data_IF_435973547547
#
_entry.id   IF_435973547547
#
_cell.length_a   1.000
_cell.length_b   1.000
_cell.length_c   1.000
_cell.angle_alpha   90.00
_cell.angle_beta   90.00
_cell.angle_gamma   90.00
#
_symmetry.space_group_name_H-M   'P 1'
#
loop_
_entity.id
_entity.type
_entity.pdbx_description
1 polymer ?
#
# COMPACT_ATOMS: atom_id res chain seq x y z
N UNK A 1 -7.10 -4.52 10.02
CA UNK A 1 -6.40 -4.47 11.19
C UNK A 1 -5.13 -3.71 11.56
N UNK A 2 -4.57 -3.76 12.13
CA UNK A 2 -2.97 -2.73 12.39
C UNK A 2 -2.40 -3.13 12.90
N UNK A 3 -0.45 -2.85 12.49
CA UNK A 3 0.62 -3.98 12.62
C UNK A 3 0.90 -3.02 14.17
N UNK A 4 1.89 -4.05 14.54
CA UNK A 4 2.32 -3.81 15.80
C UNK A 4 3.98 -3.41 15.96
N UNK A 5 4.48 -3.36 16.57
CA UNK A 5 6.12 -3.81 16.55
C UNK A 5 6.46 -5.10 16.69
N UNK A 6 5.67 -5.92 17.10
CA UNK A 6 5.38 -7.40 17.03
C UNK A 6 4.92 -8.30 16.17
N UNK A 7 4.75 -7.21 15.10
CA UNK A 7 3.57 -7.89 13.87
C UNK A 7 4.57 -8.07 13.06
N UNK A 8 4.31 -10.01 12.27
CA UNK A 8 5.21 -10.79 11.73
C UNK A 8 4.69 -11.14 10.76
N UNK A 9 4.92 -11.42 9.22
CA UNK A 9 4.20 -11.68 8.48
C UNK A 9 4.88 -13.28 7.55
N UNK A 10 4.00 -14.16 8.01
CA UNK A 10 4.46 -15.86 7.52
C UNK A 10 3.51 -16.40 6.03
N UNK A 11 4.32 -16.89 5.67
CA UNK A 11 3.63 -17.88 4.48
C UNK A 11 3.38 -19.42 5.24
N UNK A 12 2.21 -19.96 4.58
CA UNK A 12 1.96 -21.51 4.68
C UNK A 12 2.55 -21.68 3.17
N UNK A 13 3.67 -22.82 3.13
CA UNK A 13 4.00 -23.01 2.10
C UNK A 13 3.36 -24.64 2.04
N UNK A 14 3.47 -25.43 0.42
CA UNK A 14 3.37 -26.50 -0.09
C UNK A 14 3.57 -27.89 1.71
N UNK A 15 2.74 -29.08 1.90
CA UNK A 15 2.48 -29.26 3.49
C UNK A 15 2.10 -28.90 4.34
N UNK A 16 2.05 -27.56 4.41
CA UNK A 16 1.56 -26.28 5.79
C UNK A 16 2.65 -26.21 6.78
N UNK A 17 3.99 -26.36 6.27
CA UNK A 17 4.90 -25.65 6.91
C UNK A 17 5.16 -24.28 6.84
N UNK A 18 5.00 -24.06 7.86
CA UNK A 18 5.03 -22.31 7.80
C UNK A 18 6.54 -21.40 7.80
N UNK A 19 6.66 -20.62 6.61
CA UNK A 19 8.13 -19.93 6.56
C UNK A 19 7.57 -18.13 7.00
N UNK A 20 8.71 -17.98 7.74
CA UNK A 20 8.37 -16.09 8.58
C UNK A 20 9.04 -15.60 7.17
N UNK A 21 8.41 -14.40 7.16
CA UNK A 21 8.77 -13.75 5.81
C UNK A 21 9.48 -12.53 6.62
N UNK A 22 8.97 -12.07 7.15
CA UNK A 22 9.68 -10.29 7.99
C UNK A 22 8.80 -9.82 9.15
N UNK A 23 9.88 -8.56 9.32
CA UNK A 23 8.65 -8.17 10.67
C UNK A 23 7.83 -6.78 9.40
N UNK A 24 6.55 -6.65 9.53
CA UNK A 24 5.67 -5.94 9.40
C UNK A 24 5.90 -4.43 9.53
N UNK A 25 6.02 -3.65 8.89
CA UNK A 25 6.25 -2.15 8.97
C UNK A 25 5.35 -1.77 9.75
N UNK A 26 5.58 -1.19 11.35
CA UNK A 26 4.48 -0.83 12.41
C UNK A 26 3.31 0.42 11.93
N UNK A 27 2.25 -0.35 12.61
CA UNK A 27 0.95 0.78 12.53
C UNK A 27 0.34 0.94 11.24
N UNK A 28 1.08 0.24 10.47
CA UNK A 28 0.37 -0.07 9.24
C UNK A 28 -1.22 -0.87 8.76
N UNK A 29 -2.26 0.33 8.29
CA UNK A 29 -3.32 -0.85 8.55
C UNK A 29 -3.51 -1.69 7.25
N UNK A 30 -3.97 -3.02 7.74
CA UNK A 30 -3.92 -3.99 7.15
C UNK A 30 -5.70 -4.84 7.01
N UNK A 31 -5.68 -5.09 5.79
CA UNK A 31 -7.50 -5.81 5.20
C UNK A 31 -6.57 -7.24 5.24
N UNK A 32 -7.42 -8.00 6.20
CA UNK A 32 -7.13 -8.86 6.45
C UNK A 32 -8.93 -10.24 6.76
N UNK A 33 -8.90 -11.03 6.72
CA UNK A 33 -9.92 -12.30 7.53
C UNK A 33 -9.51 -12.98 8.26
N UNK A 34 -10.42 -13.41 9.56
CA UNK A 34 -10.23 -14.24 10.48
C UNK A 34 -9.67 -15.86 9.93
N UNK A 35 -8.54 -16.45 9.53
CA UNK A 35 -8.85 -18.34 9.08
C UNK A 35 -7.70 -19.21 10.29
N UNK A 36 -8.02 -20.10 9.91
CA UNK A 36 -7.41 -21.65 11.19
C UNK A 36 -6.17 -21.62 10.06
N UNK A 37 -5.00 -22.30 11.06
CA UNK A 37 -3.54 -22.98 10.29
C UNK A 37 -4.28 -24.53 10.56
N UNK A 38 -3.79 -25.63 9.49
CA UNK A 38 -3.46 -26.52 10.01
C UNK A 38 -3.75 -27.43 10.94
N UNK A 39 -2.80 -26.84 12.12
CA UNK A 39 -2.89 -26.73 13.91
C UNK A 39 -4.16 -26.03 14.73
N UNK A 40 -5.18 -25.56 13.66
CA UNK A 40 -6.23 -25.13 13.79
C UNK A 40 -5.75 -23.48 15.59
N UNK A 41 -4.61 -22.98 15.18
CA UNK A 41 -4.23 -21.96 15.59
C UNK A 41 -4.90 -20.71 14.49
N UNK A 42 -5.67 -20.00 15.22
CA UNK A 42 -6.45 -18.67 14.90
C UNK A 42 -5.53 -17.93 14.27
N UNK A 43 -5.22 -17.17 12.96
CA UNK A 43 -4.91 -16.42 12.50
C UNK A 43 -4.99 -15.37 11.32
N UNK A 44 -4.73 -13.71 11.14
CA UNK A 44 -5.12 -12.94 10.40
C UNK A 44 -4.25 -13.37 9.16
N UNK A 45 -5.28 -13.61 8.11
CA UNK A 45 -5.24 -14.59 6.57
C UNK A 45 -5.02 -13.00 5.38
N UNK A 46 -4.15 -12.60 4.82
CA UNK A 46 -4.22 -11.90 3.60
C UNK A 46 -5.06 -12.16 3.07
N UNK A 47 -5.80 -11.18 2.00
CA UNK A 47 -7.10 -11.44 1.04
C UNK A 47 -5.96 -11.50 -0.01
N UNK A 48 -5.02 -12.71 -0.37
CA UNK A 48 -4.72 -13.34 -1.53
C UNK A 48 -5.05 -13.32 -2.19
N UNK A 49 -4.65 -13.59 -3.59
CA UNK A 49 -5.51 -14.39 -4.74
C UNK A 49 -5.37 -15.56 -4.29
N UNK A 50 -6.65 -16.53 -3.82
CA UNK A 50 -6.31 -17.81 -4.30
C UNK A 50 -6.41 -18.73 -5.71
N UNK A 51 -5.02 -18.60 -5.97
CA UNK A 51 -4.81 -19.45 -7.45
C UNK A 51 -5.41 -21.20 -7.12
N UNK A 52 -6.07 -21.71 -7.89
CA UNK A 52 -6.31 -22.81 -7.91
C UNK A 52 -5.54 -23.71 -7.67
N UNK A 53 -5.52 -24.63 -7.00
CA UNK A 53 -4.20 -25.73 -6.80
C UNK A 53 -3.12 -24.98 -5.98
N UNK A 54 -3.23 -23.94 -5.56
CA UNK A 54 -2.00 -23.09 -4.31
C UNK A 54 -2.29 -23.59 -3.43
N UNK A 55 -1.42 -24.51 -2.34
CA UNK A 55 -2.04 -24.60 -1.36
C UNK A 55 -1.10 -23.67 -0.60
N UNK A 56 -1.18 -22.16 -0.41
CA UNK A 56 -0.13 -21.49 -0.30
C UNK A 56 -0.82 -20.05 -0.20
N UNK A 57 -1.19 -19.50 1.88
CA UNK A 57 -1.72 -18.15 1.83
C UNK A 57 -0.90 -17.42 2.31
N UNK A 58 -0.66 -16.01 2.71
CA UNK A 58 0.00 -15.44 3.77
C UNK A 58 -0.97 -14.99 5.05
N UNK A 59 -0.42 -14.86 6.25
CA UNK A 59 -1.10 -14.22 7.52
C UNK A 59 -0.03 -13.30 8.23
N UNK A 60 -0.40 -13.05 9.17
CA UNK A 60 0.25 -12.19 9.98
C UNK A 60 -0.15 -12.67 11.56
N UNK A 61 0.84 -12.51 12.65
CA UNK A 61 0.44 -12.92 13.46
C UNK A 61 0.75 -10.86 14.50
N UNK A 62 0.03 -10.74 15.49
CA UNK A 62 0.63 -9.59 16.35
C UNK A 62 0.00 -8.33 15.95
N UNK A 63 -1.40 -8.44 14.92
CA UNK A 63 -2.14 -7.38 14.65
C UNK A 63 -2.87 -7.16 15.58
N UNK A 64 -3.68 -5.82 15.47
CA UNK A 64 -3.92 -5.31 16.26
C UNK A 64 -5.58 -4.65 16.04
N UNK A 65 -6.85 -4.74 16.77
CA UNK A 65 -7.79 -3.75 15.93
C UNK A 65 -7.78 -2.04 16.33
N UNK A 66 -8.22 -1.75 15.81
CA UNK A 66 -7.71 0.09 16.26
C UNK A 66 -9.27 0.72 15.08
N UNK A 67 -9.88 1.63 16.34
CA UNK A 67 -10.85 1.92 14.99
C UNK A 67 -10.12 3.83 15.01
N UNK A 68 -10.12 3.31 13.63
CA UNK A 68 -9.12 4.55 12.98
C UNK A 68 -9.86 4.38 11.34
N UNK A 69 -10.34 5.50 11.09
CA UNK A 69 -10.77 6.04 9.93
C UNK A 69 -9.67 5.38 8.65
N UNK A 70 -9.36 4.43 7.72
CA UNK A 70 -8.87 4.57 6.40
C UNK A 70 -9.48 4.78 5.20
N UNK A 71 -8.88 6.12 4.19
CA UNK A 71 -9.50 6.22 3.24
C UNK A 71 -8.67 5.79 1.88
N UNK A 72 -8.65 5.45 1.14
CA UNK A 72 -7.73 5.15 -0.28
C UNK A 72 -8.14 5.93 -1.04
N UNK A 73 -7.50 5.95 -1.77
CA UNK A 73 -7.62 7.15 -3.07
C UNK A 73 -6.76 6.33 -4.63
N UNK A 74 -7.61 6.46 -5.69
CA UNK A 74 -6.98 6.01 -6.79
C UNK A 74 -6.29 6.92 -7.83
N UNK A 75 -5.25 7.12 -7.93
CA UNK A 75 -4.51 8.57 -9.13
C UNK A 75 -4.76 8.21 -10.51
N UNK A 76 -5.41 8.89 -10.64
CA UNK A 76 -5.34 8.63 -12.52
C UNK A 76 -4.53 9.87 -13.21
N UNK A 77 -4.23 9.97 -14.20
CA UNK A 77 -3.60 11.02 -15.05
C UNK A 77 -4.94 12.26 -15.29
N UNK A 78 -4.99 13.18 -15.08
CA UNK A 78 -5.99 14.41 -15.44
C UNK A 78 -5.35 14.72 -16.70
N UNK A 79 -6.76 14.30 -18.06
CA UNK A 79 -6.18 14.45 -18.86
C UNK A 79 -7.89 15.88 -19.62
N UNK A 80 -8.37 16.25 -18.56
CA UNK A 80 -9.65 16.96 -18.70
C UNK A 80 -11.03 15.90 -18.72
N UNK A 81 -11.70 15.93 -19.95
CA UNK A 81 -13.09 15.15 -20.91
C UNK A 81 -12.22 14.23 -21.14
N UNK A 82 -10.95 13.81 -21.46
CA UNK A 82 -10.27 12.68 -21.84
C UNK A 82 -10.10 12.07 -21.15
N UNK A 83 -9.92 11.98 -19.78
CA UNK A 83 -9.65 11.28 -18.30
C UNK A 83 -10.05 10.21 -18.40
N UNK A 84 -9.52 8.88 -19.36
CA UNK A 84 -9.88 7.84 -19.17
C UNK A 84 -9.93 6.90 -17.79
N UNK A 85 -10.54 6.61 -16.64
CA UNK A 85 -10.43 5.94 -15.65
C UNK A 85 -9.89 4.51 -16.33
N UNK A 86 -8.62 4.27 -16.76
CA UNK A 86 -8.00 3.21 -16.82
C UNK A 86 -7.78 2.08 -15.78
N UNK A 87 -7.81 0.77 -16.11
CA UNK A 87 -7.79 -0.58 -15.15
C UNK A 87 -7.02 -0.16 -14.02
N UNK A 88 -6.28 0.45 -14.56
CA UNK A 88 -4.76 0.98 -13.71
C UNK A 88 -4.44 1.88 -13.38
N UNK A 89 -4.37 2.45 -11.82
CA UNK A 89 -4.31 3.73 -11.69
C UNK A 89 -2.83 4.30 -11.70
N UNK A 90 -2.50 5.33 -11.48
CA UNK A 90 -0.81 5.57 -11.58
C UNK A 90 -0.37 5.41 -10.07
N UNK A 91 -0.96 5.96 -9.20
CA UNK A 91 -0.73 5.35 -8.13
C UNK A 91 -1.84 5.22 -7.05
N UNK A 92 -1.84 4.47 -5.22
CA UNK A 92 -2.55 4.41 -4.66
C UNK A 92 -2.24 5.32 -3.60
N UNK A 93 -3.14 6.18 -2.88
CA UNK A 93 -2.54 6.72 -1.76
C UNK A 93 -3.64 6.23 -0.60
N UNK A 94 -3.52 5.81 0.41
CA UNK A 94 -4.14 4.98 1.51
C UNK A 94 -3.79 6.28 2.81
N UNK A 95 -5.13 6.73 3.67
CA UNK A 95 -4.74 7.85 4.65
C UNK A 95 -5.58 6.78 5.38
N UNK A 96 -4.43 7.07 6.69
CA UNK A 96 -4.97 6.69 7.61
C UNK A 96 -4.46 6.93 9.29
N UNK A 97 -4.68 7.49 10.60
CA UNK A 97 -4.30 8.08 11.55
C UNK A 97 -3.77 9.68 10.53
N UNK A 98 -2.77 9.73 11.39
CA UNK A 98 -1.78 11.33 10.69
C UNK A 98 -0.80 10.70 9.74
N UNK A 99 -1.22 9.59 9.20
CA UNK A 99 0.19 9.04 7.92
C UNK A 99 -0.56 8.62 6.75
N UNK A 100 -0.14 8.93 5.86
CA UNK A 100 -0.36 8.38 4.35
C UNK A 100 0.79 7.31 3.68
N UNK A 101 0.07 6.06 2.92
CA UNK A 101 0.78 5.25 2.08
C UNK A 101 0.81 5.43 0.46
N UNK A 102 1.12 6.24 0.09
CA UNK A 102 1.87 6.45 -1.59
C UNK A 102 2.43 5.05 -1.62
N UNK A 103 1.66 4.50 -3.34
CA UNK A 103 2.26 3.03 -3.79
C UNK A 103 2.14 3.15 -5.42
N UNK A 104 2.88 3.29 -5.62
CA UNK A 104 3.10 3.16 -7.47
C UNK A 104 3.60 1.75 -7.54
N UNK A 105 2.94 0.90 -8.67
CA UNK A 105 2.71 -0.62 -9.04
C UNK A 105 3.16 -0.15 -10.31
N UNK A 106 3.67 -1.52 -10.95
CA UNK A 106 3.91 -1.64 -12.91
C UNK A 106 5.45 -1.55 -12.83
N UNK A 107 4.97 -1.87 -13.95
CA UNK A 107 6.29 -0.99 -14.99
C UNK A 107 6.59 0.17 -14.97
N UNK A 108 7.96 0.51 -13.83
CA UNK A 108 8.22 1.95 -13.74
C UNK A 108 9.85 2.16 -14.74
N UNK A 109 9.22 2.73 -16.02
CA UNK A 109 10.45 3.25 -16.53
C UNK A 109 10.79 4.15 -16.20
N UNK A 110 11.88 4.52 -15.72
CA UNK A 110 12.85 5.84 -15.18
C UNK A 110 13.37 6.26 -16.44
N UNK A 111 13.37 7.50 -16.88
CA UNK A 111 14.06 8.90 -17.48
C UNK A 111 15.39 8.72 -17.44
N UNK A 112 16.00 7.89 -16.71
CA UNK A 112 17.05 7.85 -16.37
C UNK A 112 17.60 6.87 -16.93
N UNK A 113 19.07 6.18 -17.03
CA UNK A 113 19.84 5.44 -17.89
C UNK A 113 19.82 4.25 -16.95
N UNK A 114 19.11 4.13 -16.19
CA UNK A 114 18.69 3.22 -14.82
C UNK A 114 18.11 2.13 -15.63
N UNK A 115 17.80 0.82 -15.27
CA UNK A 115 17.37 -0.47 -15.81
C UNK A 115 15.89 -0.36 -15.35
N UNK A 116 14.58 -0.43 -16.46
CA UNK A 116 13.15 -0.27 -15.68
C UNK A 116 13.01 -1.34 -14.96
N UNK A 117 12.24 -0.94 -13.82
CA UNK A 117 11.87 -1.84 -12.52
C UNK A 117 10.00 -2.43 -12.44
N UNK A 118 10.14 -3.18 -12.16
CA UNK A 118 8.62 -4.00 -12.64
C UNK A 118 8.37 -4.15 -10.52
N UNK A 119 7.60 -4.09 -10.41
CA UNK A 119 7.08 -3.86 -9.26
C UNK A 119 6.29 -2.69 -8.73
N UNK A 120 6.06 -2.92 -7.02
CA UNK A 120 5.73 -1.49 -6.14
C UNK A 120 6.68 -0.69 -5.95
N UNK A 121 7.17 0.72 -6.04
CA UNK A 121 7.70 1.77 -5.08
C UNK A 121 6.59 2.43 -4.21
N UNK A 122 7.11 2.58 -3.31
CA UNK A 122 6.08 2.76 -2.10
C UNK A 122 7.25 4.14 -1.11
N UNK A 123 5.76 4.63 -0.32
CA UNK A 123 6.25 5.74 0.35
C UNK A 123 5.46 5.84 1.87
N UNK A 124 6.01 5.75 2.77
CA UNK A 124 5.01 5.78 3.90
C UNK A 124 5.11 6.72 4.83
N UNK A 125 4.29 7.80 4.55
CA UNK A 125 4.53 9.02 5.05
C UNK A 125 3.97 9.87 6.74
N UNK A 126 4.35 10.97 7.46
CA UNK A 126 3.08 11.86 7.80
C UNK A 126 2.74 12.86 6.87
N UNK A 127 1.63 13.34 6.86
CA UNK A 127 0.85 14.54 5.79
C UNK A 127 0.62 15.62 6.91
N UNK A 128 1.31 16.65 6.36
CA UNK A 128 1.06 18.25 6.78
C UNK A 128 0.12 18.82 6.45
N UNK A 129 -1.40 19.46 6.91
CA UNK A 129 -2.43 19.68 6.82
C UNK A 129 -2.40 21.00 6.91
N UNK A 130 -1.49 21.67 7.20
CA UNK A 130 -1.31 23.29 7.65
C UNK A 130 -1.57 24.16 6.77
N UNK A 131 -2.02 23.93 5.85
CA UNK A 131 -2.47 24.40 4.59
C UNK A 131 -4.17 23.87 4.46
N UNK A 132 -5.00 24.51 4.00
CA UNK A 132 -6.28 24.57 4.20
C UNK A 132 -6.56 23.89 3.12
N UNK A 133 -5.37 24.83 1.85
CA UNK A 133 -5.71 24.38 0.46
C UNK A 133 -5.19 22.80 -0.10
N UNK A 134 -3.65 22.57 0.82
CA UNK A 134 -3.12 21.77 0.26
C UNK A 134 -2.41 20.79 1.61
N UNK A 135 -2.42 19.28 1.06
CA UNK A 135 -1.81 18.43 2.06
C UNK A 135 -0.51 17.71 1.42
N UNK A 136 0.57 18.36 2.22
CA UNK A 136 1.91 17.96 1.68
C UNK A 136 2.23 16.62 2.61
N UNK A 137 3.25 15.41 1.54
CA UNK A 137 3.54 14.39 2.69
C UNK A 137 5.15 14.67 3.14
N UNK A 138 5.52 14.70 3.87
CA UNK A 138 6.64 14.78 5.10
C UNK A 138 7.29 13.84 5.93
N UNK A 139 8.06 13.50 5.78
CA UNK A 139 9.24 12.61 6.67
C UNK A 139 8.74 11.51 6.32
N UNK A 140 8.89 11.00 5.18
CA UNK A 140 9.00 10.00 4.62
C UNK A 140 10.09 8.60 4.57
N UNK A 141 9.20 7.69 4.90
CA UNK A 141 10.26 6.29 4.18
C UNK A 141 9.78 5.70 3.38
N UNK A 142 11.21 5.02 2.63
CA UNK A 142 10.36 4.67 1.34
C UNK A 142 11.03 3.45 1.08
N UNK A 143 10.24 2.47 0.52
CA UNK A 143 10.50 0.96 0.27
C UNK A 143 10.31 0.75 -1.36
N UNK A 144 10.49 -0.55 -1.64
CA UNK A 144 10.32 -1.32 -2.69
C UNK A 144 10.24 -2.69 -3.08
N UNK A 145 9.21 -3.25 -3.54
CA UNK A 145 8.86 -4.74 -4.01
C UNK A 145 8.87 -5.02 -5.73
N UNK A 146 9.91 -6.02 -5.57
CA UNK A 146 10.18 -6.23 -6.84
C UNK A 146 8.70 -7.42 -7.71
N UNK A 147 8.64 -8.16 -6.78
CA UNK A 147 6.93 -9.36 -7.04
C UNK A 147 5.97 -7.88 -7.39
N UNK A 148 5.27 -8.16 -8.84
CA UNK A 148 4.38 -7.50 -8.79
C UNK A 148 3.14 -8.40 -7.92
N UNK A 149 3.30 -7.61 -6.90
CA UNK A 149 2.23 -8.34 -5.57
C UNK A 149 1.80 -9.84 -5.06
N UNK A 150 2.70 -10.18 -4.11
CA UNK A 150 2.12 -10.69 -3.08
C UNK A 150 0.91 -9.87 -2.53
N UNK A 151 -0.35 -10.75 -2.65
CA UNK A 151 -1.60 -9.80 -3.37
C UNK A 151 -2.00 -8.70 -2.52
N UNK A 152 -1.75 -8.29 -1.30
CA UNK A 152 -2.04 -7.91 -0.24
C UNK A 152 -1.61 -6.99 0.31
N UNK A 153 0.06 -6.60 -0.46
CA UNK A 153 0.40 -5.72 -0.03
C UNK A 153 0.72 -4.76 1.62
N UNK A 154 2.09 -5.41 1.77
CA UNK A 154 2.52 -5.73 3.42
C UNK A 154 3.74 -5.37 3.30
N UNK A 155 4.19 -3.70 3.76
CA UNK A 155 4.95 -3.28 3.64
C UNK A 155 5.93 -3.78 4.93
N UNK A 156 7.26 -4.41 4.82
CA UNK A 156 8.44 -4.85 5.95
C UNK A 156 9.45 -4.07 6.05
N UNK A 157 10.07 -4.25 7.17
CA UNK A 157 10.77 -3.16 8.07
C UNK A 157 12.10 -3.58 7.24
N UNK A 158 12.83 -4.26 6.53
CA UNK A 158 13.66 -4.45 5.93
C UNK A 158 13.69 -3.74 4.62
N UNK A 159 12.46 -3.47 4.15
CA UNK A 159 12.31 -2.73 2.79
C UNK A 159 12.61 -1.27 2.80
N UNK A 160 11.67 -0.93 3.62
CA UNK A 160 11.97 0.39 4.60
C UNK A 160 13.03 0.83 5.09
N UNK A 161 13.34 2.08 4.67
CA UNK A 161 14.48 2.92 4.08
C UNK A 161 14.22 4.65 4.29
N UNK A 162 14.85 5.33 5.11
CA UNK A 162 14.79 6.35 5.22
C UNK A 162 15.37 7.16 3.57
N UNK A 163 14.22 7.78 2.80
CA UNK A 163 14.63 7.90 1.57
C UNK A 163 13.85 9.08 0.87
N UNK A 164 14.33 9.95 -0.24
CA UNK A 164 13.58 11.23 -0.34
C UNK A 164 11.95 11.56 -0.18
N UNK A 165 11.80 12.62 0.27
CA UNK A 165 10.09 13.19 0.02
C UNK A 165 10.03 12.85 -1.37
N UNK A 166 8.57 12.30 -1.77
CA UNK A 166 8.03 12.36 -2.52
C UNK A 166 7.57 13.63 -3.64
N UNK A 167 7.96 14.18 -4.65
CA UNK A 167 7.31 15.20 -5.08
C UNK A 167 5.84 14.99 -5.75
N UNK A 168 4.68 15.13 -4.62
CA UNK A 168 3.65 15.06 -4.57
C UNK A 168 2.89 15.76 -3.35
N UNK A 169 1.74 16.81 -4.46
CA UNK A 169 0.91 17.21 -3.29
C UNK A 169 -0.48 17.28 -3.43
N UNK A 170 -1.46 16.77 -2.92
CA UNK A 170 -2.63 16.93 -2.89
C UNK A 170 -3.93 18.08 -2.59
N UNK A 171 -4.78 18.48 -2.80
CA UNK A 171 -6.02 18.90 -2.46
C UNK A 171 -7.09 17.92 -2.05
N UNK A 172 -7.53 18.78 -1.27
CA UNK A 172 -9.24 17.97 -1.14
C UNK A 172 -9.27 16.41 -0.36
N UNK A 173 -7.85 16.51 0.32
CA UNK A 173 -8.04 14.96 1.29
C UNK A 173 -9.07 14.83 2.29
N UNK A 174 -10.05 14.48 1.70
CA UNK A 174 -11.42 14.38 2.50
C UNK A 174 -12.75 13.75 1.78
N UNK A 175 -12.44 14.43 0.57
CA UNK A 175 -13.51 14.11 -0.74
C UNK A 175 -13.68 12.77 -1.18
N UNK A 176 -14.53 12.49 -1.97
CA UNK A 176 -14.87 11.51 -2.49
C UNK A 176 -13.95 11.33 -4.19
N UNK A 177 -13.67 12.77 -4.03
CA UNK A 177 -12.08 13.26 -5.26
C UNK A 177 -10.94 14.18 -4.59
N UNK A 178 -9.84 13.95 -5.22
CA UNK A 178 -9.04 14.46 -4.65
C UNK A 178 -7.88 15.16 -6.21
N UNK A 179 -7.36 16.30 -5.94
CA UNK A 179 -6.19 16.52 -7.21
C UNK A 179 -5.13 16.22 -6.57
N UNK A 180 -4.48 16.08 -7.46
CA UNK A 180 -3.03 15.75 -6.72
C UNK A 180 -1.86 16.03 -7.80
N UNK A 181 -1.10 16.96 -7.70
CA UNK A 181 0.28 17.30 -8.56
C UNK A 181 1.86 16.64 -7.86
N UNK A 182 2.34 15.47 -9.40
CA UNK A 182 3.38 14.64 -8.96
C UNK A 182 3.82 15.17 -9.99
N UNK A 183 5.30 14.99 -9.78
CA UNK A 183 6.36 15.12 -10.77
C UNK A 183 6.19 16.30 -12.29
N UNK A 184 5.48 17.42 -11.94
CA UNK A 184 5.17 17.89 -13.09
C UNK A 184 3.73 17.81 -13.58
N UNK A 185 3.34 16.74 -13.64
CA UNK A 185 1.76 16.20 -13.76
C UNK A 185 0.68 16.06 -13.06
N UNK A 186 -0.62 16.26 -13.52
CA UNK A 186 -1.74 16.83 -12.47
C UNK A 186 -2.97 15.35 -12.57
N UNK A 187 -3.18 14.71 -11.44
CA UNK A 187 -4.06 13.91 -11.36
C UNK A 187 -5.03 13.69 -10.42
N UNK A 188 -6.22 12.86 -10.99
CA UNK A 188 -7.23 13.25 -10.21
C UNK A 188 -7.24 11.76 -9.38
N UNK A 189 -7.73 12.13 -7.88
CA UNK A 189 -7.81 10.68 -6.99
C UNK A 189 -9.35 10.54 -6.67
N UNK A 190 -9.49 9.32 -7.29
CA UNK A 190 -11.10 8.94 -6.94
C UNK A 190 -11.24 7.55 -5.56
N UNK A 191 -11.40 8.02 -4.33
CA UNK A 191 -11.77 7.56 -3.14
C UNK A 191 -12.26 6.00 -3.65
N UNK A 192 -11.64 5.62 -2.81
CA UNK A 192 -12.17 3.62 -2.99
C UNK A 192 -12.29 2.86 -1.68
N UNK A 193 -13.37 2.68 -1.08
CA UNK A 193 -13.65 1.42 0.17
C UNK A 193 -12.90 0.62 0.14
N UNK A 194 -12.08 0.18 -1.29
CA UNK A 194 -11.44 -1.28 -1.39
C UNK A 194 -9.88 -0.96 -1.44
N UNK A 195 -9.16 -1.14 -0.59
CA UNK A 195 -7.95 -1.41 -0.51
C UNK A 195 -7.20 -2.23 -1.15
N UNK A 196 -7.40 -2.45 -2.47
CA UNK A 196 -6.77 -4.28 -3.23
C UNK A 196 -5.68 -3.56 -4.06
N UNK A 197 -4.59 -3.87 -3.53
CA UNK A 197 -3.76 -3.74 -5.06
C UNK A 197 -3.47 -4.92 -5.41
N UNK A 198 -3.97 -5.14 -6.59
CA UNK A 198 -4.23 -6.30 -7.56
C UNK A 198 -2.82 -6.94 -8.26
#
# INVERSE_FOLDING_TARGET
MFSTDDSVAYRVIFEGKIKKIGKIYPDFPLVVKTDFLPNYEMVDRFLDKELFNESFFTFAKGLVKKEINVSSYRLFYNRGEKTAFSRSPYMWILVYADKAALIRAGYISQRTREEPFIGAKYWICNFDNSDIQETKFVNCKKGEKRSELDTSFVPLVSEVKDDGQPDIVCTNLAESEITCNSEGSNYIGIKSDKFYIR
#
